data_IF_236894225595
#
_entry.id   IF_236894225595
#
_cell.length_a   1.000
_cell.length_b   1.000
_cell.length_c   1.000
_cell.angle_alpha   90.00
_cell.angle_beta   90.00
_cell.angle_gamma   90.00
#
_symmetry.space_group_name_H-M   'P 1'
#
loop_
_entity.id
_entity.type
_entity.pdbx_description
1 polymer ?
#
# COMPACT_ATOMS: atom_id res chain seq x y z
N UNK A 1 -17.69 -0.12 -1.42
CA UNK A 1 -17.20 0.84 -0.65
C UNK A 1 -19.02 1.58 -0.43
N UNK A 2 -18.99 1.96 0.46
CA UNK A 2 -20.41 3.10 0.89
C UNK A 2 -20.27 4.04 -0.03
N UNK A 3 -21.36 4.93 -0.46
CA UNK A 3 -21.44 5.60 -1.68
C UNK A 3 -20.86 6.86 -0.50
N UNK A 4 -21.22 7.28 0.63
CA UNK A 4 -20.57 8.43 1.36
C UNK A 4 -18.85 8.28 1.43
N UNK A 5 -17.77 7.18 1.68
CA UNK A 5 -17.09 7.28 1.53
C UNK A 5 -16.01 7.37 -0.27
N UNK A 6 -16.65 7.23 -0.78
CA UNK A 6 -16.56 7.70 -2.15
C UNK A 6 -16.82 8.71 -2.23
N UNK A 7 -17.62 9.64 -1.64
CA UNK A 7 -17.83 10.94 -1.81
C UNK A 7 -16.72 11.89 -1.17
N UNK A 8 -16.19 11.34 0.02
CA UNK A 8 -15.12 11.38 0.93
C UNK A 8 -13.63 11.55 0.00
N UNK A 9 -13.37 10.25 -0.54
CA UNK A 9 -12.12 10.20 -1.51
C UNK A 9 -12.22 10.82 -2.41
N UNK A 10 -13.88 11.57 -3.30
CA UNK A 10 -13.03 12.03 -4.33
C UNK A 10 -13.00 14.10 -3.51
N UNK A 11 -12.95 14.23 -2.26
CA UNK A 11 -12.98 15.34 -1.91
C UNK A 11 -11.19 15.68 -1.10
N UNK A 12 -10.45 14.82 -1.30
CA UNK A 12 -8.82 14.62 -1.62
C UNK A 12 -8.17 15.22 -2.55
N UNK A 13 -7.85 16.19 -2.47
CA UNK A 13 -7.26 17.04 -3.43
C UNK A 13 -5.59 17.28 -3.42
N UNK A 14 -5.22 17.66 -2.04
CA UNK A 14 -3.82 17.36 -2.14
C UNK A 14 -3.16 16.03 -2.04
N UNK A 15 -2.83 15.50 -0.65
CA UNK A 15 -1.81 14.14 -0.49
C UNK A 15 -3.26 13.29 0.04
N UNK A 16 -3.06 12.18 -0.33
CA UNK A 16 -3.65 11.01 0.41
C UNK A 16 -2.66 9.65 1.28
N UNK A 17 -2.52 9.50 2.31
CA UNK A 17 -2.02 8.75 3.11
C UNK A 17 -3.03 7.40 3.09
N UNK A 18 -2.19 6.31 2.14
CA UNK A 18 -3.42 5.30 2.83
C UNK A 18 -2.78 4.15 3.30
N UNK A 19 -3.07 2.86 4.06
CA UNK A 19 -2.89 1.52 4.27
C UNK A 19 -4.12 1.14 4.19
N UNK A 20 -3.94 -0.56 3.85
CA UNK A 20 -5.23 -1.68 4.03
C UNK A 20 -4.49 -2.58 5.23
N UNK A 21 -4.97 -3.06 6.08
CA UNK A 21 -5.88 -4.08 6.83
C UNK A 21 -6.55 -5.24 6.41
N UNK A 22 -6.07 -6.35 5.55
CA UNK A 22 -7.51 -7.42 5.59
C UNK A 22 -7.11 -8.45 6.03
N UNK A 23 -8.16 -9.16 6.54
CA UNK A 23 -7.96 -10.93 7.20
C UNK A 23 -7.34 -11.13 8.78
N UNK A 24 -7.73 -9.76 8.97
CA UNK A 24 -6.69 -9.22 10.32
C UNK A 24 -5.39 -9.16 10.82
N UNK A 25 -4.55 -9.27 9.69
CA UNK A 25 -2.88 -9.94 9.43
C UNK A 25 -2.07 -8.97 10.68
N UNK A 26 -2.46 -7.42 10.64
CA UNK A 26 -2.05 -6.78 11.11
C UNK A 26 -2.45 -5.75 12.04
N UNK A 27 -1.93 -5.19 13.18
CA UNK A 27 -2.21 -3.73 14.07
C UNK A 27 -2.55 -2.52 13.45
N UNK A 28 -3.49 -1.93 13.79
CA UNK A 28 -3.50 -0.46 13.24
C UNK A 28 -3.26 0.27 14.56
N UNK A 29 -1.66 0.97 13.70
CA UNK A 29 -0.84 1.75 14.44
C UNK A 29 -1.38 3.49 13.74
N UNK A 30 -1.49 4.32 14.39
CA UNK A 30 -1.60 5.95 14.71
C UNK A 30 -0.59 6.40 13.63
N UNK A 31 -0.94 7.48 13.00
CA UNK A 31 0.55 8.06 12.61
C UNK A 31 0.80 9.34 13.78
N UNK A 32 2.02 9.58 14.00
CA UNK A 32 2.78 10.09 15.06
C UNK A 32 3.57 11.39 14.48
N UNK A 33 3.33 12.18 15.11
CA UNK A 33 4.34 13.73 14.82
C UNK A 33 3.81 14.15 13.65
N UNK A 34 2.52 14.18 13.17
CA UNK A 34 1.69 14.83 12.45
C UNK A 34 1.54 16.13 12.36
N UNK A 35 1.59 16.81 12.07
CA UNK A 35 1.54 18.79 12.05
C UNK A 35 0.09 18.83 12.17
N UNK A 36 -0.24 19.68 12.70
CA UNK A 36 -2.01 20.20 12.97
C UNK A 36 -2.45 21.01 11.36
N UNK A 37 -1.28 21.35 10.31
CA UNK A 37 -1.40 21.75 9.14
C UNK A 37 -2.12 20.53 8.07
N UNK A 38 -1.32 19.26 8.60
CA UNK A 38 -1.06 18.01 7.61
C UNK A 38 -2.55 17.04 8.37
N UNK A 39 -2.87 17.60 9.55
CA UNK A 39 -4.12 16.93 10.01
C UNK A 39 -5.39 17.56 9.42
N UNK A 40 -5.37 18.54 8.95
CA UNK A 40 -6.35 18.90 8.06
C UNK A 40 -6.70 18.98 6.64
N UNK A 41 -5.37 18.63 5.77
CA UNK A 41 -4.87 18.95 4.82
C UNK A 41 -5.15 17.94 3.80
N UNK A 42 -4.52 16.84 4.96
CA UNK A 42 -3.86 14.96 4.17
C UNK A 42 -5.08 14.55 4.24
N UNK A 43 -5.91 13.53 3.59
CA UNK A 43 -6.62 12.30 4.10
C UNK A 43 -6.02 11.09 4.26
N UNK A 44 -6.23 10.61 5.36
CA UNK A 44 -5.79 9.47 5.92
C UNK A 44 -6.78 8.37 6.43
N UNK A 45 -7.01 7.74 5.03
CA UNK A 45 -7.18 6.34 4.87
C UNK A 45 -7.16 5.08 5.42
N UNK A 46 -7.97 3.90 5.47
CA UNK A 46 -7.58 3.04 5.88
C UNK A 46 -8.70 1.83 5.45
N UNK A 47 -8.35 1.04 4.46
CA UNK A 47 -9.00 0.57 3.88
C UNK A 47 -9.15 -1.51 4.53
N UNK A 48 -10.40 -1.72 5.03
CA UNK A 48 -10.70 -2.75 5.86
C UNK A 48 -11.76 -3.89 5.10
N UNK A 49 -11.67 -4.78 5.49
CA UNK A 49 -13.03 -5.90 5.54
C UNK A 49 -14.07 -5.61 6.25
N UNK A 50 -15.13 -6.20 5.91
CA UNK A 50 -16.57 -6.36 6.97
C UNK A 50 -16.05 -7.13 8.13
N UNK A 51 -14.96 -7.82 8.40
CA UNK A 51 -14.79 -8.54 9.29
C UNK A 51 -13.80 -7.34 10.76
N UNK A 52 -12.94 -6.76 10.31
CA UNK A 52 -12.39 -5.82 11.02
C UNK A 52 -13.79 -4.90 11.33
N UNK A 53 -14.08 -4.35 10.27
CA UNK A 53 -15.30 -3.18 10.80
C UNK A 53 -16.07 -3.81 11.81
N UNK A 54 -16.57 -5.32 11.81
CA UNK A 54 -17.22 -5.32 12.90
C UNK A 54 -16.74 -5.45 14.65
N UNK A 55 -15.37 -6.29 14.01
CA UNK A 55 -14.64 -5.96 15.32
C UNK A 55 -13.79 -4.57 16.03
N UNK A 56 -13.92 -3.47 15.17
CA UNK A 56 -13.64 -2.27 15.61
C UNK A 56 -14.73 -1.23 15.99
N UNK A 57 -16.04 -2.08 15.82
CA UNK A 57 -17.39 -1.91 16.20
C UNK A 57 -17.66 -2.11 17.70
N UNK A 58 -17.48 -3.53 17.66
CA UNK A 58 -18.18 -4.40 18.92
C UNK A 58 -16.94 -3.63 20.19
N UNK A 59 -15.50 -3.50 19.64
CA UNK A 59 -15.21 -2.07 20.79
C UNK A 59 -14.67 -1.54 21.09
N UNK A 60 -16.27 -0.69 20.53
CA UNK A 60 -16.25 0.52 20.36
C UNK A 60 -14.87 1.62 19.97
N UNK A 61 -14.08 0.91 19.23
CA UNK A 61 -13.17 1.81 18.34
C UNK A 61 -13.39 2.84 17.61
N UNK A 62 -14.40 2.16 16.79
CA UNK A 62 -14.96 3.03 15.48
C UNK A 62 -16.34 3.93 15.90
N UNK A 63 -16.36 5.28 16.58
CA UNK A 63 -17.12 6.11 16.96
C UNK A 63 -18.31 6.37 15.26
N UNK A 64 -19.12 7.30 15.77
CA UNK A 64 -19.87 7.38 14.41
C UNK A 64 -19.62 8.36 13.48
N UNK A 65 -18.39 9.04 13.34
CA UNK A 65 -17.35 9.44 12.14
C UNK A 65 -16.74 8.08 11.39
N UNK A 66 -17.06 6.88 11.53
CA UNK A 66 -16.15 5.88 10.56
C UNK A 66 -14.64 6.32 10.82
N UNK A 67 -14.11 7.08 11.96
CA UNK A 67 -12.34 7.76 12.39
C UNK A 67 -12.04 6.46 13.84
N UNK A 68 -10.88 6.45 13.10
CA UNK A 68 -9.77 5.85 14.32
C UNK A 68 -8.56 6.83 14.18
N UNK A 69 -8.17 7.26 15.37
CA UNK A 69 -7.12 8.33 15.95
C UNK A 69 -7.39 9.53 14.07
N UNK A 70 -6.53 9.56 13.06
CA UNK A 70 -6.06 10.42 12.24
C UNK A 70 -7.20 9.06 10.54
N UNK A 71 -7.18 8.13 10.93
CA UNK A 71 -7.70 7.00 9.83
C UNK A 71 -9.05 7.30 9.56
N UNK A 72 -9.69 7.81 8.46
CA UNK A 72 -10.73 7.03 7.92
C UNK A 72 -10.94 5.80 7.58
N UNK A 73 -11.53 4.97 8.39
CA UNK A 73 -11.89 3.92 8.17
C UNK A 73 -12.94 3.50 6.76
N UNK A 74 -12.23 2.61 5.54
CA UNK A 74 -12.91 2.84 4.09
C UNK A 74 -13.15 0.80 4.41
N UNK A 75 -14.86 0.96 3.97
CA UNK A 75 -15.24 -0.65 3.82
C UNK A 75 -15.56 -1.33 2.99
N UNK A 76 -14.22 -2.30 2.11
CA UNK A 76 -14.39 -2.71 1.13
C UNK A 76 -15.11 -4.57 1.15
N UNK A 77 -16.63 -4.10 0.24
CA UNK A 77 -17.49 -4.76 -0.15
C UNK A 77 -17.43 -5.88 -0.86
N UNK A 78 -17.78 -7.08 -0.78
CA UNK A 78 -17.35 -7.73 -2.24
C UNK A 78 -16.37 -8.14 -2.76
N UNK A 79 -14.78 -8.27 -2.01
CA UNK A 79 -14.02 -8.33 -2.18
C UNK A 79 -13.30 -9.58 -3.22
N UNK A 80 -12.61 -9.17 -4.08
CA UNK A 80 -12.47 -9.64 -5.19
C UNK A 80 -11.52 -11.18 -5.66
N UNK A 81 -10.76 -11.26 -4.31
CA UNK A 81 -9.91 -12.57 -3.83
C UNK A 81 -10.16 -12.90 -2.61
N UNK A 82 -9.85 -14.14 -2.61
CA UNK A 82 -10.15 -15.02 -1.47
C UNK A 82 -9.10 -14.71 -0.79
N UNK A 83 -7.75 -14.94 -0.84
CA UNK A 83 -6.54 -14.19 -0.15
C UNK A 83 -6.54 -12.92 0.16
N UNK A 84 -6.31 -12.63 1.33
CA UNK A 84 -6.26 -11.13 1.92
C UNK A 84 -5.66 -10.29 1.36
N UNK A 85 -4.23 -10.64 1.23
CA UNK A 85 -3.14 -10.52 0.65
C UNK A 85 -3.38 -9.34 -0.41
N UNK A 86 -3.76 -10.29 -1.51
CA UNK A 86 -4.62 -10.12 -3.18
C UNK A 86 -5.10 -9.10 -3.08
N UNK A 87 -6.24 -8.68 -2.44
CA UNK A 87 -7.32 -7.82 -2.03
C UNK A 87 -5.94 -6.20 -1.63
N UNK A 88 -5.40 -6.21 -0.79
CA UNK A 88 -4.35 -5.42 -0.26
C UNK A 88 -3.76 -4.66 -1.33
N UNK A 89 -3.23 -5.41 -2.08
CA UNK A 89 -2.69 -5.35 -3.76
C UNK A 89 -3.80 -3.88 -4.56
N UNK A 90 -4.79 -4.16 -4.29
CA UNK A 90 -5.42 -2.95 -5.07
C UNK A 90 -5.75 -1.73 -4.54
N UNK A 91 -6.15 -1.45 -3.15
CA UNK A 91 -5.70 -0.10 -2.71
C UNK A 91 -4.43 0.83 -2.64
N UNK A 92 -3.33 -0.67 -3.05
CA UNK A 92 -1.77 0.02 -2.84
C UNK A 92 -1.97 0.04 -4.61
N UNK A 93 -1.84 -0.26 -5.69
CA UNK A 93 -1.33 -0.35 -6.68
C UNK A 93 -2.48 1.04 -7.60
N UNK A 94 -3.81 0.81 -6.92
CA UNK A 94 -4.86 1.57 -7.79
C UNK A 94 -5.16 2.77 -6.76
N UNK A 95 -4.81 3.10 -5.56
CA UNK A 95 -4.76 4.23 -5.31
C UNK A 95 -5.21 5.65 -5.94
N UNK A 96 -4.50 5.88 -6.78
CA UNK A 96 -4.63 6.95 -7.97
C UNK A 96 -5.90 6.55 -8.29
N UNK A 97 -6.56 5.59 -8.65
CA UNK A 97 -7.61 5.75 -9.13
C UNK A 97 -9.21 6.00 -8.46
N UNK A 98 -8.84 5.14 -7.09
CA UNK A 98 -9.81 5.49 -5.96
C UNK A 98 -9.99 6.87 -5.89
N UNK A 99 -8.86 7.62 -5.73
CA UNK A 99 -8.61 9.03 -4.92
C UNK A 99 -8.33 9.91 -6.17
N UNK A 100 -9.08 10.10 -7.28
CA UNK A 100 -8.84 10.66 -8.43
C UNK A 100 -8.36 11.92 -8.33
N UNK A 101 -8.90 12.77 -7.25
CA UNK A 101 -8.30 14.59 -7.42
C UNK A 101 -6.95 14.48 -6.24
N UNK A 102 -6.44 13.41 -5.58
CA UNK A 102 -5.45 13.38 -5.09
C UNK A 102 -4.33 13.94 -5.87
N UNK A 103 -3.25 15.03 -5.78
CA UNK A 103 -1.99 15.12 -6.13
C UNK A 103 -0.97 14.48 -6.25
N UNK A 104 -0.48 13.70 -4.72
CA UNK A 104 0.08 13.21 -4.25
C UNK A 104 -0.58 12.15 -3.61
N UNK A 105 -0.06 10.70 -3.34
CA UNK A 105 -0.16 9.13 -3.17
C UNK A 105 0.54 8.70 -2.12
N UNK A 106 0.71 8.21 -1.12
CA UNK A 106 1.57 7.87 0.01
C UNK A 106 0.97 6.17 0.06
N UNK A 107 1.41 5.42 -0.12
CA UNK A 107 1.02 3.93 0.49
C UNK A 107 1.78 2.86 1.43
N UNK A 108 1.40 3.17 2.65
CA UNK A 108 2.18 2.56 3.95
C UNK A 108 1.60 1.05 4.08
N UNK A 109 2.50 0.14 4.66
CA UNK A 109 2.30 -1.22 4.65
C UNK A 109 1.57 -1.56 6.15
N UNK A 110 0.55 -2.25 6.95
CA UNK A 110 0.09 -1.96 7.48
C UNK A 110 0.75 -2.93 9.00
N UNK A 111 2.46 -3.39 8.56
CA UNK A 111 3.12 -3.61 9.65
C UNK A 111 4.10 -2.19 10.21
N UNK A 112 3.49 -1.13 9.39
CA UNK A 112 4.43 -0.30 9.52
C UNK A 112 4.14 1.13 10.32
N UNK A 113 4.06 2.17 11.58
CA UNK A 113 3.72 3.36 11.47
C UNK A 113 4.18 4.63 10.95
N UNK A 114 3.24 5.57 10.79
CA UNK A 114 4.04 6.59 10.11
C UNK A 114 4.40 7.53 11.22
N UNK A 115 5.61 7.69 11.26
CA UNK A 115 6.39 8.50 12.35
C UNK A 115 6.66 9.92 11.83
N UNK A 116 6.32 10.24 10.59
CA UNK A 116 7.28 11.95 10.06
C UNK A 116 5.72 12.80 9.18
N UNK A 117 6.12 13.80 9.26
CA UNK A 117 4.70 14.42 8.60
C UNK A 117 4.97 14.15 6.89
N UNK A 118 3.76 13.77 6.58
CA UNK A 118 3.89 13.84 4.28
C UNK A 118 4.76 14.29 3.68
N UNK A 119 4.49 15.45 4.12
CA UNK A 119 4.94 16.77 3.44
C UNK A 119 6.33 16.59 3.54
N UNK A 120 7.11 16.13 4.70
CA UNK A 120 8.87 15.93 4.44
C UNK A 120 9.40 14.52 3.82
N UNK A 121 8.32 13.69 3.77
CA UNK A 121 8.62 12.67 3.07
C UNK A 121 8.34 12.49 1.76
N UNK A 122 7.18 13.58 1.36
CA UNK A 122 7.12 14.40 -0.57
C UNK A 122 8.41 15.08 -0.50
N UNK A 123 9.36 15.99 0.11
CA UNK A 123 9.90 16.64 0.11
C UNK A 123 10.88 16.60 -0.04
N UNK A 124 11.45 14.96 0.44
CA UNK A 124 12.22 14.62 0.41
C UNK A 124 12.82 13.10 -0.53
N UNK A 125 11.87 12.40 -0.72
CA UNK A 125 12.19 12.16 -1.92
C UNK A 125 11.43 11.78 -3.30
N UNK A 126 10.72 12.85 -3.67
CA UNK A 126 10.24 13.65 -4.67
C UNK A 126 10.78 14.96 -4.72
N UNK A 127 10.25 15.84 -4.47
CA UNK A 127 10.70 17.06 -5.10
C UNK A 127 11.97 18.01 -5.16
N UNK A 128 12.79 17.48 -4.18
CA UNK A 128 14.49 17.49 -3.75
C UNK A 128 15.04 16.67 -4.80
N UNK A 129 14.23 15.73 -5.27
CA UNK A 129 15.29 14.82 -6.41
C UNK A 129 14.53 15.18 -7.49
N UNK A 130 13.40 15.82 -8.34
CA UNK A 130 12.90 15.97 -8.96
C UNK A 130 12.03 14.78 -9.53
N UNK A 131 12.00 14.20 -8.53
CA UNK A 131 11.25 12.23 -8.84
C UNK A 131 9.63 11.97 -8.98
N UNK A 132 9.09 11.77 -9.93
CA UNK A 132 7.62 11.41 -10.05
C UNK A 132 6.94 10.88 -8.71
N UNK A 133 7.61 8.88 -8.31
CA UNK A 133 7.70 8.08 -8.26
C UNK A 133 8.65 7.59 -7.05
N UNK A 134 8.34 7.32 -5.95
CA UNK A 134 9.52 6.65 -4.93
C UNK A 134 9.06 5.12 -4.43
N UNK A 135 9.84 4.16 -4.69
CA UNK A 135 9.63 2.99 -3.93
C UNK A 135 10.78 2.58 -2.59
N UNK A 136 9.94 1.87 -1.61
CA UNK A 136 10.44 1.46 -0.94
C UNK A 136 11.65 0.31 -1.81
N UNK A 137 12.90 0.01 -1.15
CA UNK A 137 13.76 -0.80 -1.89
C UNK A 137 14.05 -2.04 -0.61
N UNK A 138 13.67 -2.63 -1.23
CA UNK A 138 13.69 -4.51 -0.37
C UNK A 138 14.81 -5.00 0.20
N UNK A 139 14.48 -5.10 1.20
CA UNK A 139 15.70 -5.00 2.53
C UNK A 139 16.58 -6.36 2.54
N UNK A 140 16.25 -7.37 1.94
CA UNK A 140 17.15 -8.42 1.60
C UNK A 140 17.42 -9.18 0.31
N UNK A 141 16.49 -9.03 -0.53
CA UNK A 141 16.38 -9.62 -1.82
C UNK A 141 16.30 -8.92 -2.92
N UNK A 142 17.05 -8.88 -3.79
CA UNK A 142 17.09 -7.68 -5.19
C UNK A 142 17.28 -7.99 -6.29
N UNK A 143 16.97 -9.43 -6.26
CA UNK A 143 16.66 -9.94 -8.02
C UNK A 143 15.54 -11.16 -7.28
N UNK A 144 14.73 -10.61 -8.51
CA UNK A 144 13.37 -10.78 -8.54
C UNK A 144 13.21 -12.62 -8.77
N UNK A 145 14.27 -13.10 -9.32
CA UNK A 145 14.43 -14.37 -9.16
C UNK A 145 14.58 -15.61 -8.07
N UNK A 146 15.03 -15.23 -7.63
CA UNK A 146 15.51 -15.09 -5.98
C UNK A 146 14.63 -15.25 -4.99
N UNK A 147 13.51 -13.79 -5.10
CA UNK A 147 12.45 -13.42 -4.32
C UNK A 147 10.94 -14.56 -5.14
N UNK A 148 11.14 -14.86 -6.36
CA UNK A 148 10.33 -15.58 -6.46
C UNK A 148 10.34 -16.99 -5.97
N UNK A 149 11.45 -17.59 -6.29
CA UNK A 149 11.74 -19.31 -5.04
C UNK A 149 10.96 -19.02 -3.67
N UNK A 150 11.56 -17.99 -2.91
CA UNK A 150 11.37 -17.57 -1.60
C UNK A 150 9.78 -17.50 -1.25
N UNK A 151 9.21 -16.93 -2.63
CA UNK A 151 7.72 -16.39 -2.62
C UNK A 151 7.21 -18.00 -2.50
N UNK A 152 7.52 -18.88 -3.48
CA UNK A 152 6.71 -20.28 -3.79
C UNK A 152 7.10 -21.05 -1.93
N UNK A 153 8.49 -20.98 -1.95
CA UNK A 153 8.83 -21.79 -0.51
C UNK A 153 8.11 -21.31 0.81
N UNK A 154 7.40 -19.79 0.44
CA UNK A 154 6.74 -19.58 2.16
C UNK A 154 5.31 -19.63 1.83
N UNK A 155 5.19 -20.04 -0.02
CA UNK A 155 3.30 -20.26 0.33
C UNK A 155 2.68 -18.91 -0.53
N UNK A 156 3.27 -17.88 -0.53
CA UNK A 156 2.30 -16.42 -0.62
C UNK A 156 2.03 -16.40 -1.76
N UNK A 157 1.85 -17.21 -2.95
CA UNK A 157 1.10 -17.02 -4.00
C UNK A 157 1.18 -18.61 -4.75
N UNK A 158 -0.09 -19.01 -5.53
CA UNK A 158 0.10 -20.13 -6.46
C UNK A 158 1.39 -20.27 -7.46
N UNK A 159 2.12 -21.13 -7.22
CA UNK A 159 3.49 -21.78 -8.07
C UNK A 159 3.45 -21.27 -9.26
N UNK A 160 2.17 -21.76 -9.93
CA UNK A 160 2.00 -21.50 -11.49
C UNK A 160 1.29 -20.13 -11.96
N UNK A 161 0.88 -18.96 -11.20
CA UNK A 161 1.28 -18.02 -10.93
C UNK A 161 2.31 -17.07 -11.38
N UNK A 162 3.36 -17.52 -9.89
CA UNK A 162 4.64 -17.26 -9.90
C UNK A 162 5.65 -17.61 -11.06
N UNK A 163 5.58 -18.35 -11.81
CA UNK A 163 6.05 -19.18 -12.76
C UNK A 163 5.66 -18.49 -14.07
N UNK A 164 4.66 -18.22 -14.26
CA UNK A 164 3.69 -16.91 -15.18
C UNK A 164 4.65 -15.91 -15.54
N UNK A 165 4.82 -14.89 -14.76
CA UNK A 165 5.24 -14.21 -14.28
C UNK A 165 6.46 -13.62 -14.57
N UNK A 166 7.05 -15.48 -13.59
CA UNK A 166 8.77 -15.11 -13.81
C UNK A 166 9.24 -15.47 -15.54
N UNK A 167 8.25 -16.11 -16.14
CA UNK A 167 8.88 -16.57 -17.13
C UNK A 167 8.81 -15.64 -18.30
N UNK A 168 7.18 -14.18 -18.09
CA UNK A 168 6.93 -12.92 -18.76
C UNK A 168 8.44 -12.58 -18.52
N UNK A 169 9.13 -11.94 -17.27
CA UNK A 169 10.04 -10.96 -16.98
C UNK A 169 11.34 -11.67 -17.89
N UNK A 170 11.41 -13.01 -18.08
CA UNK A 170 12.44 -13.18 -18.83
C UNK A 170 12.05 -13.31 -20.04
N UNK A 171 10.93 -13.35 -21.11
CA UNK A 171 10.51 -12.94 -22.23
C UNK A 171 10.95 -11.38 -22.47
N UNK A 172 10.44 -10.35 -21.69
CA UNK A 172 10.53 -9.48 -22.05
C UNK A 172 12.26 -8.63 -21.65
N UNK A 173 13.26 -9.67 -21.65
CA UNK A 173 14.94 -9.72 -20.95
C UNK A 173 15.04 -9.56 -20.01
N UNK A 174 14.68 -9.33 -18.95
CA UNK A 174 15.20 -9.56 -17.25
C UNK A 174 15.91 -10.79 -17.04
N UNK A 175 17.14 -10.11 -16.58
CA UNK A 175 18.32 -11.17 -15.89
C UNK A 175 18.85 -10.64 -15.03
N UNK A 176 19.41 -11.67 -14.50
CA UNK A 176 19.12 -11.56 -12.62
C UNK A 176 19.93 -10.38 -12.02
N UNK A 177 19.84 -10.19 -11.00
CA UNK A 177 20.25 -8.73 -10.63
C UNK A 177 21.53 -8.67 -10.35
N UNK A 178 22.50 -8.07 -10.97
CA UNK A 178 23.91 -7.37 -10.91
C UNK A 178 24.09 -6.42 -10.37
N UNK A 179 25.34 -6.18 -10.54
CA UNK A 179 25.79 -4.71 -9.83
C UNK A 179 26.23 -3.90 -11.26
N UNK A 180 26.47 -4.44 -12.56
CA UNK A 180 26.18 -4.29 -13.74
C UNK A 180 25.04 -2.99 -14.27
N UNK A 181 23.81 -3.44 -13.11
CA UNK A 181 22.45 -2.81 -13.60
C UNK A 181 22.61 -1.22 -12.84
N UNK A 182 23.41 -0.93 -11.95
CA UNK A 182 23.24 0.50 -12.03
C UNK A 182 23.17 1.38 -12.71
N UNK A 183 22.06 2.85 -12.47
CA UNK A 183 22.26 3.07 -11.11
C UNK A 183 20.97 2.45 -10.75
N UNK A 184 20.21 1.21 -11.54
CA UNK A 184 19.07 0.74 -10.29
C UNK A 184 19.74 -0.45 -9.27
N UNK A 185 19.41 -0.42 -8.82
CA UNK A 185 19.53 -0.93 -7.38
C UNK A 185 18.65 -1.79 -6.15
N UNK A 186 17.82 -2.53 -7.30
CA UNK A 186 17.10 -3.91 -6.82
C UNK A 186 15.96 -3.63 -8.85
N UNK A 187 15.47 -5.35 -8.61
CA UNK A 187 14.79 -5.37 -9.69
C UNK A 187 14.00 -6.31 -8.34
N UNK A 188 13.20 -5.88 -7.47
CA UNK A 188 12.10 -6.37 -6.57
C UNK A 188 11.38 -4.76 -5.56
N UNK A 189 10.29 -4.66 -6.45
CA UNK A 189 9.81 -3.28 -5.80
C UNK A 189 9.21 -3.47 -4.39
N UNK A 190 8.73 -4.99 -4.57
CA UNK A 190 8.24 -5.53 -2.98
C UNK A 190 8.16 -7.22 -2.93
N UNK A 191 7.51 -7.70 -4.08
CA UNK A 191 8.05 -9.12 -4.59
C UNK A 191 7.99 -9.03 -5.81
N UNK A 192 8.16 -10.67 -5.83
CA UNK A 192 8.27 -11.32 -7.26
C UNK A 192 6.91 -10.70 -7.81
N UNK A 193 5.84 -11.07 -7.62
CA UNK A 193 4.24 -10.77 -8.19
C UNK A 193 3.50 -9.57 -8.31
N UNK A 194 3.64 -9.10 -9.75
CA UNK A 194 2.29 -7.40 -9.60
C UNK A 194 1.40 -8.59 -9.92
N UNK A 195 0.43 -8.26 -9.05
CA UNK A 195 -1.31 -8.88 -9.34
C UNK A 195 -1.95 -7.91 -10.32
#
# INVERSE_FOLDING_TARGET
MDEDDLIEMEQCHDVVDALAIFGNFDEINDPTNISDYSKETICFLMFVDEEIESNLRSSARLGTRKKIGLWRIIVSHNLPYTDPRGTGKIPKLLLHRMVPNAHYSIWLDGKLELVVDPYQILERLLWRKNAIFAISKHYRCFDVFVEAEANKAAGKYENASIDFQNDFYKNEGLTPYAEAKLPFISDVPEGCVIV
#
